data_IF_466004802120
#
_entry.id   IF_466004802120
#
_cell.length_a   1.000
_cell.length_b   1.000
_cell.length_c   1.000
_cell.angle_alpha   90.00
_cell.angle_beta   90.00
_cell.angle_gamma   90.00
#
_symmetry.space_group_name_H-M   'P 1'
#
loop_
_entity.id
_entity.type
_entity.pdbx_description
1 polymer ?
#
# COMPACT_ATOMS: atom_id res chain seq x y z
N UNK A 1 -20.24 -28.91 20.71
CA UNK A 1 -18.51 -28.47 22.15
C UNK A 1 -18.79 -26.96 21.52
N UNK A 2 -18.47 -26.01 22.09
CA UNK A 2 -18.30 -24.89 21.98
C UNK A 2 -17.01 -24.18 22.27
N UNK A 3 -15.71 -23.86 21.20
CA UNK A 3 -14.92 -23.45 21.64
C UNK A 3 -14.78 -21.81 22.07
N UNK A 4 -14.51 -22.27 23.43
CA UNK A 4 -14.18 -20.81 24.13
C UNK A 4 -13.35 -20.27 23.48
N UNK A 5 -13.39 -18.95 23.18
CA UNK A 5 -12.39 -18.12 23.32
C UNK A 5 -11.65 -17.27 24.23
N UNK A 6 -11.09 -17.43 24.10
CA UNK A 6 -9.71 -16.83 25.31
C UNK A 6 -9.71 -15.29 24.85
N UNK A 7 -10.25 -14.14 25.61
CA UNK A 7 -9.95 -13.03 25.42
C UNK A 7 -8.78 -12.85 24.71
N UNK A 8 -8.28 -12.07 23.33
CA UNK A 8 -7.35 -12.03 22.25
C UNK A 8 -6.00 -10.89 23.67
N UNK A 9 -5.21 -11.61 24.21
CA UNK A 9 -4.71 -10.89 25.22
C UNK A 9 -2.89 -11.31 25.01
N UNK A 10 -2.49 -9.65 24.12
CA UNK A 10 -0.66 -9.88 24.04
C UNK A 10 -0.16 -10.19 25.06
N UNK A 11 1.23 -11.03 24.78
CA UNK A 11 1.88 -11.36 25.70
C UNK A 11 2.68 -10.54 25.91
N UNK A 12 3.55 -10.83 27.35
CA UNK A 12 3.98 -9.48 28.02
C UNK A 12 5.95 -9.28 27.19
N UNK A 13 6.19 -10.24 26.70
CA UNK A 13 7.17 -10.16 25.11
C UNK A 13 6.55 -10.78 24.42
N UNK A 14 7.22 -10.02 23.10
CA UNK A 14 7.16 -10.42 21.83
C UNK A 14 8.37 -10.65 20.84
N UNK A 15 8.78 -11.84 20.97
CA UNK A 15 10.56 -11.92 19.97
C UNK A 15 11.45 -10.87 20.98
N UNK A 16 11.25 -11.21 22.59
CA UNK A 16 12.18 -10.63 23.23
C UNK A 16 11.89 -9.25 23.46
N UNK A 17 10.98 -8.50 22.81
CA UNK A 17 10.90 -6.93 23.17
C UNK A 17 9.90 -7.13 24.38
N UNK A 18 9.73 -6.01 25.30
CA UNK A 18 9.16 -6.25 26.05
C UNK A 18 7.45 -5.17 26.46
N UNK A 19 6.51 -5.43 25.52
CA UNK A 19 5.08 -4.10 25.70
C UNK A 19 4.68 -3.79 26.32
N UNK A 20 4.44 -2.38 26.28
CA UNK A 20 3.81 -2.12 27.31
C UNK A 20 2.31 -2.23 27.48
N UNK A 21 1.46 -1.82 28.84
CA UNK A 21 0.72 -2.81 29.51
C UNK A 21 -0.34 -2.24 28.32
N UNK A 22 -0.68 -0.67 28.09
CA UNK A 22 -0.95 -0.05 27.29
C UNK A 22 -1.64 -0.66 25.66
N UNK A 23 -0.17 -0.93 25.21
CA UNK A 23 0.35 -1.43 23.81
C UNK A 23 -0.89 -2.95 23.55
N UNK A 24 -1.01 -3.64 25.55
CA UNK A 24 -1.50 -5.17 24.70
C UNK A 24 -2.80 -5.33 24.83
N UNK A 25 -3.31 -3.77 25.62
CA UNK A 25 -4.73 -3.77 25.79
C UNK A 25 -5.16 -3.08 24.70
N UNK A 26 -4.70 -2.39 24.34
CA UNK A 26 -5.27 -1.83 23.11
C UNK A 26 -4.95 -3.33 21.54
N UNK A 27 -3.92 -3.33 21.68
CA UNK A 27 -3.79 -4.28 20.44
C UNK A 27 -4.43 -5.95 20.82
N UNK A 28 -5.15 -6.23 21.91
CA UNK A 28 -5.44 -7.34 22.17
C UNK A 28 -7.37 -6.99 21.65
N UNK A 29 -7.63 -5.89 22.07
CA UNK A 29 -9.09 -5.69 21.72
C UNK A 29 -8.92 -5.25 19.91
N UNK A 30 -7.65 -5.04 19.88
CA UNK A 30 -7.90 -4.70 18.03
C UNK A 30 -7.86 -5.70 17.31
N UNK A 31 -6.52 -6.89 18.18
CA UNK A 31 -6.98 -8.53 17.41
C UNK A 31 -8.19 -9.06 17.73
N UNK A 32 -9.05 -8.66 18.71
CA UNK A 32 -10.32 -9.46 19.12
C UNK A 32 -11.37 -8.83 17.82
N UNK A 33 -11.59 -7.32 17.12
CA UNK A 33 -11.95 -7.03 16.15
C UNK A 33 -11.88 -7.31 14.80
N UNK A 34 -10.33 -7.88 14.70
CA UNK A 34 -9.69 -8.30 13.91
C UNK A 34 -9.76 -10.05 13.31
N UNK A 35 -10.06 -11.03 14.61
CA UNK A 35 -10.83 -11.77 14.27
C UNK A 35 -12.34 -12.22 13.99
N UNK A 36 -12.77 -11.32 14.07
CA UNK A 36 -14.36 -11.14 12.96
C UNK A 36 -13.92 -11.58 11.57
N UNK A 37 -15.09 -12.01 11.00
CA UNK A 37 -15.14 -12.05 9.56
C UNK A 37 -14.71 -11.00 8.72
N UNK A 38 -15.44 -10.29 8.94
CA UNK A 38 -15.38 -8.48 8.56
C UNK A 38 -13.58 -7.73 8.94
N UNK A 39 -13.60 -8.12 9.71
CA UNK A 39 -11.95 -7.94 10.53
C UNK A 39 -10.71 -8.41 9.62
N UNK A 40 -11.46 -9.66 9.46
CA UNK A 40 -10.48 -10.70 8.82
C UNK A 40 -10.13 -9.98 7.16
N UNK A 41 -10.90 -9.65 6.54
CA UNK A 41 -11.40 -9.46 5.19
C UNK A 41 -10.38 -8.02 5.15
N UNK A 42 -10.69 -7.15 6.34
CA UNK A 42 -10.04 -6.03 6.40
C UNK A 42 -8.87 -5.72 6.47
N UNK A 43 -7.90 -6.66 7.17
CA UNK A 43 -6.70 -7.03 7.51
C UNK A 43 -6.22 -7.84 6.39
N UNK A 44 -6.99 -8.33 5.57
CA UNK A 44 -6.19 -9.48 4.64
C UNK A 44 -6.28 -8.18 2.97
N UNK A 45 -6.88 -7.30 3.36
CA UNK A 45 -7.18 -6.66 2.30
C UNK A 45 -6.12 -4.94 2.26
N UNK A 46 -5.92 -4.37 3.69
CA UNK A 46 -4.67 -3.73 4.12
C UNK A 46 -3.23 -4.45 4.19
N UNK A 47 -3.21 -5.76 4.79
CA UNK A 47 -2.13 -5.88 4.02
C UNK A 47 -1.58 -6.53 3.09
N UNK A 48 -2.61 -6.82 1.79
CA UNK A 48 -2.10 -6.93 0.62
C UNK A 48 -1.94 -5.65 -0.30
N UNK A 49 -2.47 -4.37 0.30
CA UNK A 49 -2.39 -3.08 0.16
C UNK A 49 -0.48 -2.88 -0.05
N UNK A 50 -0.74 -3.50 1.94
CA UNK A 50 0.72 -2.91 2.53
C UNK A 50 1.98 -3.88 1.88
N UNK A 51 1.84 -4.90 1.72
CA UNK A 51 3.02 -5.57 0.62
C UNK A 51 2.68 -5.32 -0.49
N UNK A 52 2.19 -5.13 -1.36
CA UNK A 52 1.90 -4.35 -2.72
C UNK A 52 2.61 -2.83 -3.06
N UNK A 53 2.54 -2.32 -1.97
CA UNK A 53 3.57 -1.24 -1.49
C UNK A 53 4.51 -0.81 -1.45
N UNK A 54 4.68 -2.01 -0.40
CA UNK A 54 6.19 -2.55 -0.19
C UNK A 54 6.86 -3.33 -0.84
N UNK A 55 6.68 -4.42 -2.03
CA UNK A 55 7.07 -4.52 -3.27
C UNK A 55 7.69 -3.80 -4.49
N UNK A 56 6.46 -2.86 -4.71
CA UNK A 56 6.69 -1.59 -5.40
C UNK A 56 7.38 -0.81 -4.91
N UNK A 57 7.80 -0.59 -3.84
CA UNK A 57 8.81 0.34 -3.44
C UNK A 57 10.54 -0.32 -3.55
N UNK A 58 10.26 -1.66 -3.15
CA UNK A 58 11.66 -1.82 -3.47
C UNK A 58 12.05 -2.33 -4.85
N UNK A 59 10.71 -2.49 -5.65
CA UNK A 59 11.35 -2.79 -7.53
C UNK A 59 11.50 -1.10 -7.71
N UNK A 60 11.20 -0.07 -7.36
CA UNK A 60 11.79 1.09 -7.77
C UNK A 60 13.17 1.31 -7.17
N UNK A 61 13.35 1.11 -5.89
CA UNK A 61 14.94 0.97 -5.57
C UNK A 61 15.84 0.16 -6.52
N UNK A 62 15.05 -0.73 -6.51
CA UNK A 62 16.29 -1.94 -7.70
C UNK A 62 15.83 -1.32 -9.24
N UNK A 63 15.12 -0.72 -9.61
CA UNK A 63 15.22 0.08 -10.94
C UNK A 63 16.31 1.20 -10.69
N UNK A 64 16.07 2.31 -9.34
CA UNK A 64 17.04 3.02 -9.04
C UNK A 64 18.55 2.56 -9.18
N UNK A 65 18.80 1.24 -9.13
CA UNK A 65 20.15 0.72 -8.47
C UNK A 65 20.69 0.11 -9.79
N UNK A 66 19.80 -0.37 -10.73
CA UNK A 66 20.00 -0.92 -12.22
C UNK A 66 20.01 0.36 -12.90
N UNK A 67 19.52 1.28 -12.43
CA UNK A 67 20.27 3.38 -13.71
C UNK A 67 22.05 3.16 -13.56
N UNK A 68 22.17 2.66 -12.41
CA UNK A 68 24.06 2.59 -12.69
C UNK A 68 24.22 2.13 -13.93
N UNK A 69 24.60 2.66 -14.64
CA UNK A 69 24.67 2.05 -16.16
C UNK A 69 26.13 1.27 -16.52
N UNK A 70 25.29 -0.29 -16.69
CA UNK A 70 25.40 -1.34 -16.89
C UNK A 70 24.30 -2.50 -17.46
N UNK A 71 24.35 -3.14 -18.68
CA UNK A 71 23.02 -4.22 -19.19
C UNK A 71 22.03 -3.70 -19.91
N UNK A 72 21.52 -4.19 -21.21
CA UNK A 72 20.29 -3.67 -21.66
C UNK A 72 18.76 -4.28 -20.93
N UNK A 73 18.14 -2.88 -21.80
CA UNK A 73 16.87 -3.44 -21.02
C UNK A 73 15.87 -4.98 -21.81
N UNK A 74 15.18 -5.62 -20.66
CA UNK A 74 14.28 -6.84 -21.02
C UNK A 74 13.59 -6.57 -22.51
N UNK A 75 13.06 -7.68 -23.26
CA UNK A 75 12.45 -7.28 -24.35
C UNK A 75 11.20 -6.84 -23.81
N UNK A 76 9.86 -6.03 -24.62
CA UNK A 76 8.60 -5.96 -24.82
C UNK A 76 8.19 -7.53 -24.98
N UNK A 77 6.95 -7.72 -24.06
CA UNK A 77 6.49 -8.75 -24.14
C UNK A 77 5.40 -8.88 -25.21
N UNK A 78 5.83 -10.05 -26.50
CA UNK A 78 5.18 -9.90 -28.05
C UNK A 78 3.59 -9.69 -27.62
N UNK A 79 2.94 -9.03 -27.81
CA UNK A 79 0.96 -8.73 -28.01
C UNK A 79 0.89 -10.23 -29.15
N UNK A 80 -0.27 -10.56 -29.12
CA UNK A 80 -0.34 -11.43 -29.46
C UNK A 80 -1.50 -10.90 -30.81
N UNK A 81 -1.50 -11.56 -32.14
CA UNK A 81 -1.88 -10.40 -33.22
C UNK A 81 -3.58 -10.50 -32.83
N UNK A 82 -4.24 -9.68 -32.89
CA UNK A 82 -5.26 -9.85 -33.43
C UNK A 82 -5.88 -9.98 -34.47
N UNK A 83 -6.92 -10.73 -35.14
CA UNK A 83 -7.50 -10.66 -36.42
C UNK A 83 -8.12 -10.14 -36.73
N UNK A 84 -8.23 -10.02 -38.21
CA UNK A 84 -8.74 -8.75 -38.76
C UNK A 84 -10.59 -8.30 -38.65
N UNK A 85 -10.58 -7.28 -37.99
CA UNK A 85 -12.64 -7.56 -38.05
C UNK A 85 -12.91 -6.92 -39.36
N UNK A 86 -14.19 -7.35 -39.80
CA UNK A 86 -14.72 -7.46 -41.20
C UNK A 86 -15.13 -5.52 -41.28
N UNK A 87 -14.72 -5.30 -42.10
CA UNK A 87 -16.06 -3.47 -41.94
C UNK A 87 -17.22 -3.80 -41.62
N UNK A 88 -17.56 -2.55 -40.96
CA UNK A 88 -18.66 -2.60 -40.31
C UNK A 88 -19.69 -1.56 -41.14
N UNK A 89 -20.48 -1.69 -41.33
CA UNK A 89 -21.65 -0.57 -42.60
C UNK A 89 -21.86 0.46 -42.24
N UNK A 90 -21.72 1.52 -42.16
CA UNK A 90 -21.98 3.23 -41.80
C UNK A 90 -23.74 3.11 -41.06
N UNK A 91 -22.97 3.99 -39.57
CA UNK A 91 -23.77 3.91 -38.64
C UNK A 91 -24.26 5.04 -39.23
N UNK A 92 -25.64 5.67 -39.28
CA UNK A 92 -26.76 6.83 -39.69
C UNK A 92 -26.15 8.18 -37.72
N UNK A 93 -26.31 9.28 -38.39
CA UNK A 93 -25.52 10.23 -37.63
C UNK A 93 -25.89 10.19 -35.43
N UNK A 94 -25.32 10.62 -34.75
CA UNK A 94 -25.84 10.54 -33.50
C UNK A 94 -26.66 11.81 -32.78
N UNK A 95 -27.37 11.91 -32.53
CA UNK A 95 -27.88 13.38 -31.85
C UNK A 95 -26.68 13.58 -30.88
N UNK A 96 -26.50 15.09 -30.61
CA UNK A 96 -26.00 16.00 -30.22
C UNK A 96 -25.63 15.67 -28.14
N UNK A 97 -24.13 15.12 -27.50
CA UNK A 97 -23.86 14.77 -26.65
C UNK A 97 -24.33 15.70 -25.59
N UNK A 98 -24.83 15.49 -24.27
CA UNK A 98 -24.98 16.31 -23.07
C UNK A 98 -23.76 16.61 -22.71
N UNK A 99 -23.37 17.75 -21.51
CA UNK A 99 -22.04 18.16 -21.48
C UNK A 99 -21.63 17.38 -19.88
N UNK A 100 -20.35 17.21 -19.85
CA UNK A 100 -19.57 16.47 -18.77
C UNK A 100 -19.13 17.10 -17.35
N UNK A 101 -19.59 16.64 -16.17
CA UNK A 101 -19.74 17.84 -15.52
C UNK A 101 -18.67 17.69 -14.38
N UNK A 102 -18.35 18.96 -14.26
CA UNK A 102 -16.70 19.60 -13.94
C UNK A 102 -16.33 18.36 -12.78
N UNK A 103 -14.86 18.26 -13.02
CA UNK A 103 -14.19 17.31 -12.25
C UNK A 103 -13.95 18.27 -11.03
N UNK A 104 -13.95 18.01 -9.67
CA UNK A 104 -13.99 17.93 -8.33
C UNK A 104 -12.58 17.53 -8.08
N UNK A 105 -12.02 18.88 -7.91
CA UNK A 105 -10.87 18.79 -7.00
C UNK A 105 -9.75 17.41 -6.81
N UNK A 106 -9.34 17.18 -7.49
CA UNK A 106 -8.21 15.86 -7.32
C UNK A 106 -6.52 16.59 -7.03
N UNK A 107 -6.83 17.00 -5.26
CA UNK A 107 -5.49 17.02 -4.48
C UNK A 107 -4.84 15.98 -4.61
N UNK A 108 -3.92 15.91 -5.93
CA UNK A 108 -3.02 14.56 -5.95
C UNK A 108 -1.56 14.77 -4.76
N UNK A 109 -1.80 14.06 -3.69
CA UNK A 109 -0.86 13.75 -2.87
C UNK A 109 0.69 14.19 -3.60
N UNK A 110 1.11 15.35 -3.44
CA UNK A 110 2.72 15.87 -3.88
C UNK A 110 3.25 14.70 -3.55
N UNK A 111 4.29 14.05 -4.11
CA UNK A 111 5.38 12.74 -3.74
C UNK A 111 6.28 13.46 -3.26
N UNK A 112 6.67 14.78 -3.38
CA UNK A 112 7.77 15.50 -2.84
C UNK A 112 7.42 15.83 -1.17
N UNK A 113 6.12 16.35 -1.53
CA UNK A 113 5.88 16.85 0.22
C UNK A 113 6.18 15.74 1.31
N UNK A 114 5.51 14.48 0.72
CA UNK A 114 5.16 13.38 1.38
C UNK A 114 6.93 12.87 1.45
N UNK A 115 7.64 12.93 0.58
CA UNK A 115 9.21 12.57 1.00
C UNK A 115 10.37 13.13 2.09
N UNK A 116 9.85 15.01 1.66
CA UNK A 116 10.39 15.68 2.38
C UNK A 116 9.51 15.49 4.16
N UNK A 117 8.61 15.58 4.43
CA UNK A 117 8.07 15.01 5.27
C UNK A 117 8.21 13.66 6.64
N UNK A 118 8.67 12.30 5.41
CA UNK A 118 9.37 11.76 5.91
C UNK A 118 10.83 11.56 6.61
N UNK A 119 11.23 12.22 5.65
CA UNK A 119 12.67 12.83 5.99
C UNK A 119 13.02 13.39 6.94
N UNK A 120 11.91 14.83 7.27
CA UNK A 120 11.95 15.39 8.59
C UNK A 120 11.24 14.77 9.73
N UNK A 121 10.75 13.66 9.63
CA UNK A 121 10.73 12.27 10.61
C UNK A 121 11.77 11.64 11.06
N UNK A 122 12.17 11.08 10.00
CA UNK A 122 12.91 10.03 10.08
C UNK A 122 14.66 11.05 10.55
N UNK A 123 14.91 12.06 10.49
CA UNK A 123 16.01 13.05 11.35
C UNK A 123 15.15 13.36 12.95
N UNK A 124 14.00 13.54 12.95
CA UNK A 124 13.70 13.87 14.47
C UNK A 124 13.68 12.80 15.44
N UNK A 125 13.55 10.97 14.65
CA UNK A 125 13.93 10.19 15.33
C UNK A 125 14.91 9.37 15.35
N UNK A 126 15.95 10.25 14.65
CA UNK A 126 17.48 9.86 14.59
C UNK A 126 18.50 10.92 15.21
N UNK A 127 17.93 11.91 15.51
CA UNK A 127 18.17 12.91 16.95
C UNK A 127 18.13 12.61 17.97
N UNK A 128 16.50 11.96 18.33
CA UNK A 128 16.22 11.69 19.27
C UNK A 128 16.96 10.08 20.01
N UNK A 129 17.72 9.03 19.08
CA UNK A 129 18.06 8.30 19.49
C UNK A 129 19.70 8.43 19.61
N UNK A 130 20.25 9.39 18.52
CA UNK A 130 21.40 9.65 19.14
C UNK A 130 21.94 11.07 19.43
N UNK A 131 20.95 11.91 20.03
CA UNK A 131 21.17 13.10 20.61
C UNK A 131 21.03 12.76 21.76
N UNK A 132 20.38 11.97 23.11
CA UNK A 132 21.36 12.03 24.33
C UNK A 132 22.57 11.36 24.32
N UNK A 133 23.36 12.88 24.47
CA UNK A 133 24.14 12.61 25.25
C UNK A 133 23.87 12.88 26.87
N UNK A 134 24.87 11.96 27.67
CA UNK A 134 24.45 11.98 29.18
C UNK A 134 24.61 13.23 29.38
#
# INVERSE_FOLDING_TARGET
MGKKHKKAKLPKEVLGVKLPKEVREVGGALLEKANSPQGREMLAAGLTMAAAAATAALAKGRAERAAKPDAPRPPEVPVPPVPPVPPVPPVPPVPPVSPVPPQGTQTQPDPQAIADAVGKVAEAMLGRLFGRKD
#
